data_IF_426769511759
#
_entry.id   IF_426769511759
#
_cell.length_a   1.000
_cell.length_b   1.000
_cell.length_c   1.000
_cell.angle_alpha   90.00
_cell.angle_beta   90.00
_cell.angle_gamma   90.00
#
_symmetry.space_group_name_H-M   'P 1'
#
loop_
_entity.id
_entity.type
_entity.pdbx_description
1 polymer ?
#
# COMPACT_ATOMS: atom_id res chain seq x y z
N UNK A 1 -28.86 4.12 30.06
CA UNK A 1 -29.82 4.23 29.38
C UNK A 1 -28.90 3.89 27.67
N UNK A 2 -29.54 3.08 26.74
CA UNK A 2 -29.17 3.15 25.40
C UNK A 2 -28.79 4.38 24.62
N UNK A 3 -29.44 5.36 24.86
CA UNK A 3 -28.73 6.67 24.11
C UNK A 3 -27.57 7.05 24.67
N UNK A 4 -26.90 6.76 25.95
CA UNK A 4 -25.80 7.47 26.59
C UNK A 4 -24.70 6.72 26.37
N UNK A 5 -25.15 5.53 25.71
CA UNK A 5 -24.31 4.38 25.25
C UNK A 5 -23.71 4.61 24.13
N UNK A 6 -24.09 5.36 23.30
CA UNK A 6 -23.71 6.04 21.83
C UNK A 6 -23.00 7.21 21.57
N UNK A 7 -21.82 6.99 21.23
CA UNK A 7 -20.82 8.17 20.98
C UNK A 7 -21.23 8.67 19.97
N UNK A 8 -20.98 9.68 19.75
CA UNK A 8 -19.95 10.32 18.15
C UNK A 8 -19.07 9.66 17.57
N UNK A 9 -18.36 9.36 16.85
CA UNK A 9 -16.97 8.43 16.43
C UNK A 9 -17.00 9.27 15.21
N UNK A 10 -17.60 10.40 14.54
CA UNK A 10 -17.10 10.75 13.34
C UNK A 10 -15.54 11.14 12.55
N UNK A 11 -15.20 11.65 14.10
CA UNK A 11 -13.94 12.35 13.81
C UNK A 11 -12.54 10.97 13.67
N UNK A 12 -13.16 9.90 14.21
CA UNK A 12 -12.64 8.50 13.87
C UNK A 12 -13.11 7.76 12.82
N UNK A 13 -14.10 7.70 12.29
CA UNK A 13 -14.51 7.52 10.61
C UNK A 13 -13.60 8.46 9.91
N UNK A 14 -13.83 9.46 9.87
CA UNK A 14 -13.20 10.44 9.15
C UNK A 14 -11.81 10.17 9.37
N UNK A 15 -10.58 10.38 10.40
CA UNK A 15 -9.31 9.44 10.28
C UNK A 15 -9.47 8.67 9.58
N UNK A 16 -9.24 7.79 9.88
CA UNK A 16 -9.87 5.98 8.76
C UNK A 16 -9.90 6.20 7.42
N UNK A 17 -11.04 7.03 7.14
CA UNK A 17 -11.67 7.55 5.51
C UNK A 17 -10.13 8.55 4.80
N UNK A 18 -10.29 9.17 5.93
CA UNK A 18 -8.98 10.13 5.11
C UNK A 18 -7.33 9.84 4.68
N UNK A 19 -6.70 8.82 5.68
CA UNK A 19 -6.25 8.33 6.14
C UNK A 19 -5.32 6.72 5.11
N UNK A 20 -6.52 5.60 5.49
CA UNK A 20 -6.28 4.61 4.58
C UNK A 20 -6.90 4.04 3.88
N UNK A 21 -6.27 3.81 2.79
CA UNK A 21 -6.76 3.37 1.33
C UNK A 21 -7.62 2.09 1.13
N UNK A 22 -9.02 2.54 0.45
CA UNK A 22 -9.88 1.15 0.27
C UNK A 22 -9.39 -0.28 -0.33
N UNK A 23 -7.94 0.34 -0.92
CA UNK A 23 -7.31 -0.65 -1.76
C UNK A 23 -5.96 -1.44 -0.92
N UNK A 24 -5.90 -1.48 0.21
CA UNK A 24 -5.03 -1.34 1.16
C UNK A 24 -4.31 -2.86 0.98
N UNK A 25 -3.41 -3.23 0.85
CA UNK A 25 -3.36 -4.67 0.68
C UNK A 25 -3.33 -5.22 1.62
N UNK A 26 -3.55 -7.15 2.10
CA UNK A 26 -3.77 -7.76 3.02
C UNK A 26 -2.66 -8.09 4.15
N UNK A 27 -1.58 -6.97 4.05
CA UNK A 27 -0.31 -6.81 5.19
C UNK A 27 0.46 -5.58 4.76
N UNK A 28 1.04 -5.06 5.90
CA UNK A 28 1.07 -3.62 6.21
C UNK A 28 2.62 -3.82 5.29
N UNK A 29 3.38 -4.74 5.10
CA UNK A 29 4.80 -4.93 4.05
C UNK A 29 4.52 -4.61 2.71
N UNK A 30 3.35 -4.74 1.94
CA UNK A 30 3.14 -4.56 0.60
C UNK A 30 2.90 -3.09 0.50
N UNK A 31 2.67 -2.17 1.12
CA UNK A 31 3.02 -1.44 0.91
C UNK A 31 1.30 -0.43 0.34
N UNK A 32 1.13 0.69 0.05
CA UNK A 32 -0.15 1.74 -0.62
C UNK A 32 -1.11 1.44 0.63
N UNK A 33 -0.53 1.20 1.94
CA UNK A 33 -1.53 1.44 3.25
C UNK A 33 -1.91 2.81 3.25
N UNK A 34 -1.71 4.12 3.09
CA UNK A 34 -1.64 5.33 3.13
C UNK A 34 -2.36 5.87 1.85
N UNK A 35 -3.41 6.92 2.16
CA UNK A 35 -3.82 7.27 0.82
C UNK A 35 -2.65 8.83 0.48
N UNK A 36 -2.90 9.08 -0.67
CA UNK A 36 -1.78 9.78 -1.42
C UNK A 36 -2.58 11.48 -1.10
N UNK A 37 -1.78 12.20 -0.79
CA UNK A 37 -2.13 13.52 0.41
C UNK A 37 -2.65 13.59 1.50
N UNK A 38 -2.56 12.93 1.98
CA UNK A 38 -2.23 12.29 3.61
C UNK A 38 -1.02 12.74 4.60
N UNK A 39 0.28 12.42 3.74
CA UNK A 39 1.43 12.79 4.21
C UNK A 39 1.92 13.13 2.89
N UNK A 40 2.89 14.79 2.94
CA UNK A 40 3.85 14.97 2.20
C UNK A 40 4.81 15.02 1.65
N UNK A 41 5.89 13.90 2.99
CA UNK A 41 6.65 13.30 3.02
C UNK A 41 6.53 11.80 2.12
N UNK A 42 5.05 11.46 2.69
CA UNK A 42 5.15 10.20 1.82
C UNK A 42 4.82 9.89 0.25
N UNK A 43 4.15 11.49 0.09
CA UNK A 43 3.81 11.64 -1.17
C UNK A 43 5.43 12.28 -2.22
N UNK A 44 5.88 13.04 -1.80
CA UNK A 44 7.37 13.05 -2.05
C UNK A 44 8.35 11.75 -2.00
N UNK A 45 8.12 11.17 -1.63
CA UNK A 45 8.81 9.88 -1.77
C UNK A 45 8.36 8.87 -3.04
N UNK A 46 7.24 8.85 -2.85
CA UNK A 46 6.25 8.37 -4.11
C UNK A 46 6.74 8.40 -5.02
N UNK A 47 6.70 10.04 -5.39
CA UNK A 47 6.76 10.76 -6.73
C UNK A 47 8.62 10.45 -7.13
N UNK A 48 9.37 10.45 -5.92
CA UNK A 48 10.73 10.15 -6.30
C UNK A 48 11.03 8.73 -7.11
N UNK A 49 10.30 8.02 -6.84
CA UNK A 49 10.34 6.06 -6.94
C UNK A 49 9.51 6.70 -8.39
N UNK A 50 8.36 7.30 -8.84
CA UNK A 50 8.43 7.09 -10.07
C UNK A 50 8.73 7.79 -11.31
N UNK A 51 9.47 9.07 -10.59
CA UNK A 51 10.31 9.82 -11.62
C UNK A 51 12.26 8.46 -12.47
N UNK A 52 12.24 7.93 -11.14
CA UNK A 52 13.42 6.92 -11.17
C UNK A 52 12.80 6.23 -11.96
N UNK A 53 11.70 5.06 -11.58
CA UNK A 53 10.91 4.07 -12.51
C UNK A 53 10.76 4.88 -13.97
N UNK A 54 10.73 5.63 -14.34
CA UNK A 54 9.72 6.18 -15.81
C UNK A 54 11.31 6.47 -16.25
N UNK A 55 12.47 6.54 -15.53
CA UNK A 55 13.92 7.06 -16.16
C UNK A 55 14.30 5.69 -16.47
N UNK A 56 14.48 4.62 -16.05
CA UNK A 56 14.75 3.17 -15.98
C UNK A 56 13.60 2.23 -17.44
N UNK A 57 12.54 2.98 -17.73
CA UNK A 57 11.89 2.61 -18.86
C UNK A 57 11.60 2.95 -20.02
N UNK A 58 12.89 4.20 -19.92
CA UNK A 58 12.83 4.92 -20.85
C UNK A 58 14.26 4.72 -21.19
N UNK A 59 15.44 3.68 -20.18
CA UNK A 59 16.58 3.45 -20.93
C UNK A 59 16.87 3.11 -22.09
N UNK A 60 16.17 1.96 -22.26
CA UNK A 60 16.49 1.06 -23.29
C UNK A 60 16.27 1.74 -24.76
N UNK A 61 15.50 2.84 -24.52
CA UNK A 61 15.54 3.45 -26.08
C UNK A 61 16.40 4.33 -26.54
N UNK A 62 16.66 4.94 -24.99
CA UNK A 62 17.74 6.44 -25.04
C UNK A 62 19.32 5.37 -25.44
N UNK A 63 19.99 3.67 -24.54
CA UNK A 63 20.48 3.51 -24.97
C UNK A 63 20.70 2.85 -26.30
N UNK A 64 19.70 2.65 -26.67
CA UNK A 64 19.83 2.19 -28.25
C UNK A 64 20.43 3.04 -29.14
N UNK A 65 19.34 4.53 -29.30
CA UNK A 65 19.74 5.80 -29.81
C UNK A 65 21.72 6.23 -29.36
N UNK A 66 22.22 5.90 -28.20
CA UNK A 66 23.29 6.52 -28.21
C UNK A 66 24.13 5.59 -28.22
N UNK A 67 24.24 4.50 -28.73
CA UNK A 67 25.05 3.35 -28.45
C UNK A 67 25.09 2.64 -29.93
N UNK A 68 23.79 3.14 -30.62
CA UNK A 68 23.65 2.12 -32.20
C UNK A 68 23.26 0.60 -32.26
N UNK A 69 22.75 0.60 -30.83
CA UNK A 69 22.94 -1.30 -30.86
C UNK A 69 21.10 -1.29 -31.03
N UNK A 70 20.51 -1.88 -31.62
CA UNK A 70 19.55 -2.06 -31.99
C UNK A 70 18.43 -3.47 -31.28
N UNK A 71 19.55 -4.06 -31.11
CA UNK A 71 18.93 -5.54 -30.22
C UNK A 71 19.48 -5.39 -28.73
N UNK A 72 20.18 -4.33 -28.17
CA UNK A 72 20.25 -3.94 -26.60
C UNK A 72 18.85 -4.27 -26.23
N UNK A 73 18.26 -4.34 -24.80
CA UNK A 73 17.26 -4.54 -24.12
C UNK A 73 17.97 -4.74 -22.39
N UNK A 74 16.94 -3.59 -21.80
CA UNK A 74 17.01 -3.16 -20.71
C UNK A 74 16.32 -4.58 -19.74
N UNK A 75 16.84 -5.36 -18.74
CA UNK A 75 16.20 -5.83 -18.00
C UNK A 75 16.37 -5.94 -16.00
N UNK A 76 15.18 -6.65 -15.92
CA UNK A 76 15.81 -7.07 -14.03
C UNK A 76 15.51 -8.44 -13.83
N UNK A 77 16.83 -8.81 -12.66
CA UNK A 77 16.93 -9.74 -12.01
C UNK A 77 16.94 -9.57 -10.42
N UNK A 78 16.37 -10.61 -10.23
CA UNK A 78 16.14 -10.45 -8.21
C UNK A 78 17.72 -10.85 -7.48
N UNK A 79 18.58 -11.11 -8.56
CA UNK A 79 19.63 -11.20 -7.65
C UNK A 79 20.91 -10.17 -8.16
N UNK A 80 20.22 -9.74 -9.07
CA UNK A 80 21.39 -8.62 -9.82
C UNK A 80 20.74 -7.24 -10.37
N UNK A 81 19.57 -7.30 -10.14
CA UNK A 81 18.94 -5.94 -9.75
C UNK A 81 18.98 -5.67 -11.46
N UNK A 82 18.86 -4.31 -12.32
CA UNK A 82 19.06 -4.42 -13.02
C UNK A 82 19.83 -4.42 -14.68
N UNK A 83 19.74 -4.76 -15.67
CA UNK A 83 20.96 -4.66 -16.38
C UNK A 83 21.00 -4.19 -18.12
N UNK A 84 21.10 -4.32 -18.43
CA UNK A 84 21.64 -3.67 -20.26
C UNK A 84 21.94 -5.33 -20.51
N UNK A 85 21.36 -6.19 -21.30
CA UNK A 85 21.82 -7.41 -22.30
C UNK A 85 22.04 -6.44 -23.58
N UNK A 86 23.60 -7.06 -24.00
CA UNK A 86 23.68 -6.86 -25.50
C UNK A 86 23.98 -8.24 -25.96
N UNK A 87 24.15 -8.36 -27.32
CA UNK A 87 24.41 -9.26 -27.85
C UNK A 87 25.50 -9.59 -27.91
N UNK A 88 26.36 -10.87 -28.03
CA UNK A 88 27.89 -10.61 -28.75
C UNK A 88 28.69 -10.13 -29.75
N UNK A 89 27.40 -10.18 -30.76
CA UNK A 89 27.72 -10.07 -32.02
C UNK A 89 27.73 -8.41 -32.28
N UNK A 90 27.73 -7.58 -31.16
CA UNK A 90 27.78 -5.96 -30.74
C UNK A 90 28.17 -6.04 -29.63
N UNK A 91 29.40 -6.44 -29.01
CA UNK A 91 30.32 -6.59 -28.06
C UNK A 91 31.40 -5.30 -28.38
N UNK A 92 31.22 -5.17 -29.45
CA UNK A 92 32.48 -4.20 -30.03
C UNK A 92 32.47 -2.92 -30.27
N UNK A 93 30.66 -2.62 -30.12
CA UNK A 93 29.88 -1.08 -29.89
C UNK A 93 29.47 -0.86 -28.24
N UNK A 94 30.30 -1.64 -27.42
CA UNK A 94 29.42 -1.49 -25.90
C UNK A 94 30.47 0.11 -25.69
N UNK A 95 29.85 0.40 -25.34
CA UNK A 95 30.65 2.08 -24.59
C UNK A 95 31.49 1.62 -23.16
N UNK A 96 32.59 2.76 -23.01
CA UNK A 96 33.87 2.29 -22.14
C UNK A 96 32.87 2.40 -21.03
N UNK A 97 31.70 3.60 -20.81
CA UNK A 97 31.04 3.22 -19.26
C UNK A 97 29.90 2.28 -18.76
N UNK A 98 30.02 1.19 -19.74
CA UNK A 98 29.44 -0.01 -19.46
C UNK A 98 30.21 -0.94 -18.70
N UNK A 99 29.59 -1.45 -17.82
CA UNK A 99 30.69 -2.44 -16.67
C UNK A 99 29.62 -3.69 -17.18
N UNK A 100 30.85 -4.53 -17.44
CA UNK A 100 30.31 -5.83 -17.62
C UNK A 100 29.71 -6.57 -16.02
N UNK A 101 28.73 -7.10 -16.10
CA UNK A 101 28.49 -7.85 -14.94
C UNK A 101 28.56 -9.59 -14.75
N UNK A 102 27.85 -10.27 -16.65
CA UNK A 102 27.43 -11.21 -16.80
C UNK A 102 27.60 -11.74 -17.41
N UNK A 103 28.83 -12.54 -18.19
CA UNK A 103 28.95 -13.21 -19.30
C UNK A 103 27.97 -14.36 -19.63
N UNK A 104 26.84 -14.85 -20.82
CA UNK A 104 26.41 -15.70 -21.05
C UNK A 104 26.77 -16.38 -22.20
N UNK A 105 25.68 -16.59 -22.93
CA UNK A 105 26.42 -17.91 -24.06
C UNK A 105 26.21 -17.48 -25.25
N UNK A 106 25.15 -16.40 -25.45
CA UNK A 106 24.93 -15.59 -26.74
C UNK A 106 24.93 -14.01 -26.50
N UNK A 107 24.84 -13.88 -25.05
CA UNK A 107 24.93 -11.84 -24.60
C UNK A 107 25.73 -11.77 -23.29
N UNK A 108 25.82 -10.19 -23.31
CA UNK A 108 26.63 -10.10 -22.14
C UNK A 108 25.54 -9.24 -21.61
N UNK A 109 25.77 -8.87 -20.09
CA UNK A 109 25.40 -8.05 -19.25
C UNK A 109 26.24 -7.08 -18.78
N UNK A 110 25.50 -6.18 -18.52
CA UNK A 110 26.26 -4.66 -18.52
C UNK A 110 25.12 -3.93 -17.12
N UNK A 111 26.34 -2.87 -16.50
CA UNK A 111 25.56 -1.81 -15.53
C UNK A 111 26.04 -0.70 -16.34
N UNK A 112 25.71 0.40 -15.96
CA UNK A 112 26.17 1.89 -16.48
C UNK A 112 26.36 2.37 -14.20
N UNK A 113 27.26 2.99 -14.24
CA UNK A 113 27.04 3.84 -12.84
C UNK A 113 25.69 4.82 -12.43
N UNK A 114 25.06 5.31 -13.61
CA UNK A 114 23.89 5.74 -13.55
C UNK A 114 22.77 4.95 -13.40
N UNK A 115 22.64 3.92 -14.24
CA UNK A 115 21.45 2.89 -13.56
C UNK A 115 22.00 2.16 -12.45
N UNK A 116 22.71 2.17 -11.68
CA UNK A 116 23.30 1.48 -10.56
C UNK A 116 22.42 2.51 -9.46
N UNK A 117 22.70 3.86 -9.74
CA UNK A 117 22.52 5.06 -8.64
C UNK A 117 21.04 5.03 -8.55
N UNK A 118 20.61 5.43 -9.72
CA UNK A 118 18.83 5.15 -10.04
C UNK A 118 18.66 3.76 -8.84
N UNK A 119 18.67 2.56 -9.70
CA UNK A 119 18.09 1.48 -8.91
C UNK A 119 18.61 1.76 -7.38
N UNK A 120 19.47 1.93 -6.76
CA UNK A 120 20.10 2.04 -4.99
C UNK A 120 18.89 3.48 -4.80
N UNK A 121 18.53 4.45 -5.78
CA UNK A 121 17.48 5.74 -4.68
C UNK A 121 15.93 4.91 -4.86
N UNK A 122 15.90 3.97 -5.75
CA UNK A 122 14.76 3.24 -5.55
C UNK A 122 14.59 2.22 -5.05
N UNK A 123 15.60 1.53 -4.61
CA UNK A 123 15.48 0.42 -3.49
C UNK A 123 15.21 1.33 -1.83
N UNK A 124 16.26 2.29 -1.80
CA UNK A 124 16.37 3.25 -0.63
C UNK A 124 14.56 3.64 -0.31
N UNK A 125 14.10 4.41 -1.52
CA UNK A 125 12.96 5.30 -1.33
C UNK A 125 12.08 4.07 -0.81
N UNK A 126 11.96 3.08 -2.12
CA UNK A 126 10.66 1.93 -1.37
C UNK A 126 11.03 1.74 0.53
N UNK A 127 12.13 1.17 0.20
CA UNK A 127 12.58 0.73 2.07
C UNK A 127 11.77 2.12 2.92
N UNK A 128 11.68 3.20 2.65
CA UNK A 128 11.90 4.37 3.39
C UNK A 128 10.53 4.94 3.80
N UNK A 129 9.77 4.45 2.52
CA UNK A 129 7.85 4.16 2.42
C UNK A 129 7.56 3.29 3.16
N UNK A 130 7.96 2.13 3.36
CA UNK A 130 7.07 0.73 3.80
C UNK A 130 7.48 1.02 5.83
N UNK A 131 8.57 2.22 5.84
CA UNK A 131 8.70 2.10 7.10
C UNK A 131 8.07 3.56 7.80
N UNK A 132 8.32 4.82 6.70
CA UNK A 132 6.98 5.94 7.06
C UNK A 132 5.53 5.30 6.89
N UNK A 133 5.17 4.65 6.09
CA UNK A 133 3.44 4.12 6.11
C UNK A 133 3.48 3.01 6.97
N UNK A 134 4.33 2.64 7.73
CA UNK A 134 4.16 1.75 9.12
C UNK A 134 4.37 2.44 10.32
N UNK A 135 5.28 3.80 10.46
CA UNK A 135 4.77 4.66 11.30
C UNK A 135 3.69 5.51 11.39
N UNK A 136 3.00 5.91 10.04
CA UNK A 136 1.53 6.55 10.42
C UNK A 136 0.84 5.93 10.50
N UNK A 137 0.54 4.66 9.87
CA UNK A 137 -0.42 3.67 10.77
C UNK A 137 -0.14 3.44 12.03
N UNK A 138 0.71 3.32 12.81
CA UNK A 138 0.98 2.79 14.28
C UNK A 138 0.45 4.32 15.12
N UNK A 139 0.61 5.41 14.52
CA UNK A 139 -0.19 6.71 14.45
C UNK A 139 -1.27 6.72 14.70
N UNK A 140 -2.03 6.37 13.60
CA UNK A 140 -3.28 5.85 13.51
C UNK A 140 -4.10 5.29 13.97
N UNK A 141 -3.61 4.09 14.62
CA UNK A 141 -3.55 2.91 15.37
C UNK A 141 -3.83 3.43 16.67
N UNK A 142 -3.11 3.97 17.19
CA UNK A 142 -2.97 4.79 18.57
C UNK A 142 -4.38 5.55 18.89
N UNK A 143 -4.75 6.58 17.76
CA UNK A 143 -5.25 7.40 18.00
C UNK A 143 -6.66 6.74 18.48
N UNK A 144 -7.15 5.54 17.73
CA UNK A 144 -8.43 4.69 17.69
C UNK A 144 -8.11 4.22 19.04
N UNK A 145 -7.38 3.62 19.02
CA UNK A 145 -7.05 2.45 20.72
C UNK A 145 -7.57 3.59 21.71
N UNK A 146 -6.76 5.00 21.67
CA UNK A 146 -7.54 5.92 22.73
C UNK A 146 -9.02 6.14 22.92
N UNK A 147 -9.68 5.96 22.11
CA UNK A 147 -11.54 5.86 21.95
C UNK A 147 -11.98 4.67 22.16
N UNK A 148 -11.18 3.55 22.18
CA UNK A 148 -11.88 2.26 21.75
C UNK A 148 -12.28 1.31 22.60
N UNK A 149 -12.71 2.39 24.42
CA UNK A 149 -13.95 2.28 25.13
C UNK A 149 -15.22 2.72 24.73
N UNK A 150 -15.12 3.84 23.70
CA UNK A 150 -16.30 4.46 23.22
C UNK A 150 -17.00 3.54 22.15
N UNK A 151 -15.96 3.38 20.94
CA UNK A 151 -16.20 2.41 20.30
C UNK A 151 -17.24 0.84 20.54
N UNK A 152 -16.27 0.55 21.91
CA UNK A 152 -16.80 -0.72 22.18
C UNK A 152 -18.30 -0.58 22.45
N UNK A 153 -18.17 0.34 23.66
CA UNK A 153 -19.62 0.80 24.29
C UNK A 153 -20.51 1.27 23.32
N UNK A 154 -20.68 2.30 22.30
CA UNK A 154 -21.51 2.05 21.11
C UNK A 154 -21.91 0.80 20.62
N UNK A 155 -20.82 0.06 20.60
CA UNK A 155 -21.29 -1.29 19.67
C UNK A 155 -22.03 -1.81 20.22
N UNK A 156 -22.08 -1.91 21.89
CA UNK A 156 -22.83 -2.93 22.70
C UNK A 156 -24.15 -1.87 22.77
N UNK A 157 -24.79 -0.74 22.89
CA UNK A 157 -25.62 0.04 22.47
C UNK A 157 -26.22 0.03 21.34
N UNK A 158 -26.08 -0.36 20.02
CA UNK A 158 -26.39 -0.67 18.61
C UNK A 158 -26.92 -2.03 18.91
N UNK A 159 -26.17 -3.12 19.52
CA UNK A 159 -26.54 -4.80 19.35
C UNK A 159 -27.83 -4.92 20.47
N UNK A 160 -27.75 -3.85 21.18
CA UNK A 160 -29.25 -4.21 22.17
C UNK A 160 -30.60 -3.66 21.74
N UNK A 161 -30.01 -2.26 21.12
CA UNK A 161 -31.34 -2.02 20.12
C UNK A 161 -31.38 -2.14 18.83
N UNK A 162 -30.80 -3.49 18.50
CA UNK A 162 -30.55 -3.83 17.01
C UNK A 162 -31.96 -5.37 17.88
N UNK A 163 -31.77 -5.94 18.60
CA UNK A 163 -32.31 -7.20 19.42
C UNK A 163 -33.88 -6.31 19.69
N UNK A 164 -34.01 -5.55 20.63
CA UNK A 164 -35.62 -4.47 20.38
C UNK A 164 -35.92 -4.46 19.94
N UNK A 165 -35.07 -3.84 18.62
CA UNK A 165 -36.22 -3.60 17.57
C UNK A 165 -36.44 -4.95 16.59
N UNK A 166 -35.91 -5.88 16.66
CA UNK A 166 -36.02 -7.19 16.01
C UNK A 166 -37.26 -7.78 16.77
N UNK A 167 -37.37 -7.83 17.95
CA UNK A 167 -38.52 -8.23 19.04
C UNK A 167 -39.54 -7.46 18.81
N UNK A 168 -39.42 -6.39 18.60
CA UNK A 168 -40.81 -5.66 18.49
C UNK A 168 -41.61 -5.61 17.04
N UNK A 169 -40.62 -5.84 15.81
CA UNK A 169 -41.13 -6.72 14.83
C UNK A 169 -41.31 -7.41 14.79
N UNK A 170 -40.84 -8.86 15.18
CA UNK A 170 -41.64 -9.71 15.07
C UNK A 170 -42.80 -9.60 16.25
N UNK A 171 -42.89 -9.48 17.01
CA UNK A 171 -44.40 -9.22 18.11
C UNK A 171 -45.22 -8.54 17.15
N UNK A 172 -45.14 -7.39 16.18
CA UNK A 172 -46.05 -6.97 15.89
C UNK A 172 -46.52 -7.70 14.43
N UNK A 173 -45.80 -7.95 13.79
CA UNK A 173 -46.13 -9.09 12.73
C UNK A 173 -47.59 -10.20 13.55
N UNK A 174 -46.61 -10.78 14.51
CA UNK A 174 -47.28 -12.21 14.87
C UNK A 174 -48.46 -11.72 16.17
N UNK A 175 -49.28 -11.16 15.64
CA UNK A 175 -49.66 -10.32 17.36
C UNK A 175 -49.26 -10.76 18.64
N UNK A 176 -48.12 -10.66 18.91
CA UNK A 176 -47.49 -11.28 20.34
C UNK A 176 -48.29 -10.00 21.37
N UNK A 177 -48.34 -10.55 22.73
CA UNK A 177 -48.80 -9.41 23.44
C UNK A 177 -48.22 -9.93 24.68
N UNK A 178 -47.70 -9.12 25.32
CA UNK A 178 -47.06 -9.36 27.25
C UNK A 178 -48.02 -10.57 27.84
N UNK A 179 -47.42 -11.49 28.22
CA UNK A 179 -47.93 -12.39 29.33
C UNK A 179 -48.14 -12.29 30.44
N UNK A 180 -49.42 -12.43 31.23
CA UNK A 180 -49.23 -12.85 33.07
C UNK A 180 -48.71 -13.00 33.19
N UNK A 181 -47.90 -13.38 33.80
CA UNK A 181 -47.36 -14.54 34.48
C UNK A 181 -47.37 -14.64 36.33
N UNK A 182 -48.29 -15.87 36.92
CA UNK A 182 -48.71 -15.57 38.09
C UNK A 182 -48.47 -17.04 38.30
N UNK A 183 -48.54 -16.96 39.55
CA UNK A 183 -49.06 -18.40 40.50
C UNK A 183 -50.19 -18.95 40.30
N UNK A 184 -51.67 -18.75 39.93
CA UNK A 184 -52.71 -19.04 39.70
C UNK A 184 -52.72 -20.58 38.53
N UNK A 185 -53.36 -21.65 39.00
CA UNK A 185 -53.38 -22.95 38.33
C UNK A 185 -54.73 -23.07 37.41
#
# INVERSE_FOLDING_TARGET
DIHDGISNLEDIADLITESISENAGFTIKEGGLIIDGYSEDLDNLKASIKDAKAWIAGLEAHERERTGIKTLKVGYNKVFGYYIDVTRANSDLVPEDYIRKQTLVNNERYITPELKETENLVFNAETKINKLEYEIFVSIRTQIEARIKEIQDTSKAIAVLDVICSFAAVSRNYGYTKPIVDNSK
#
